data_IF_149109719577
#
_entry.id   IF_149109719577
#
_cell.length_a   1.000
_cell.length_b   1.000
_cell.length_c   1.000
_cell.angle_alpha   90.00
_cell.angle_beta   90.00
_cell.angle_gamma   90.00
#
_symmetry.space_group_name_H-M   'P 1'
#
loop_
_entity.id
_entity.type
_entity.pdbx_description
1 polymer ?
#
# COMPACT_ATOMS: atom_id res chain seq x y z
N UNK A 1 8.58 -5.92 -25.68
CA UNK A 1 6.85 -5.50 -26.50
C UNK A 1 6.39 -5.56 -24.94
N UNK A 2 5.78 -5.04 -25.14
CA UNK A 2 4.52 -5.03 -24.10
C UNK A 2 3.79 -5.53 -24.36
N UNK A 3 2.88 -6.79 -23.51
CA UNK A 3 1.76 -8.17 -24.34
C UNK A 3 0.51 -6.72 -23.81
N UNK A 4 -0.28 -7.08 -24.74
CA UNK A 4 -1.72 -6.41 -24.83
C UNK A 4 -2.24 -6.57 -23.33
N UNK A 5 -1.82 -7.25 -22.65
CA UNK A 5 -2.85 -7.68 -21.31
C UNK A 5 -1.80 -6.59 -20.65
N UNK A 6 -0.53 -6.18 -20.33
CA UNK A 6 0.08 -5.10 -19.92
C UNK A 6 -0.68 -3.95 -19.97
N UNK A 7 -0.81 -3.83 -21.51
CA UNK A 7 -1.50 -2.58 -21.91
C UNK A 7 -2.77 -2.17 -21.66
N UNK A 8 -3.61 -3.52 -21.47
CA UNK A 8 -4.84 -3.13 -20.59
C UNK A 8 -4.79 -3.39 -19.03
N UNK A 9 -4.35 -4.01 -18.38
CA UNK A 9 -3.49 -3.30 -17.01
C UNK A 9 -3.09 -1.97 -16.50
N UNK A 10 -2.37 -1.46 -17.76
CA UNK A 10 -1.74 -0.15 -17.76
C UNK A 10 -2.82 1.49 -17.64
N UNK A 11 -4.08 1.28 -18.89
CA UNK A 11 -5.21 1.59 -18.85
C UNK A 11 -6.07 2.22 -17.36
N UNK A 12 -6.27 0.40 -17.55
CA UNK A 12 -7.21 0.27 -15.93
C UNK A 12 -6.40 1.07 -14.67
N UNK A 13 -5.17 0.98 -14.80
CA UNK A 13 -4.52 1.40 -13.62
C UNK A 13 -4.31 3.08 -13.37
N UNK A 14 -4.32 3.25 -14.90
CA UNK A 14 -4.33 5.06 -14.96
C UNK A 14 -5.86 5.89 -14.74
N UNK A 15 -6.99 4.70 -15.02
CA UNK A 15 -8.26 5.09 -14.49
C UNK A 15 -8.78 4.96 -13.34
N UNK A 16 -8.15 4.14 -12.41
CA UNK A 16 -8.05 4.01 -11.02
C UNK A 16 -7.63 5.70 -10.34
N UNK A 17 -5.89 5.26 -11.10
CA UNK A 17 -5.20 6.60 -10.35
C UNK A 17 -5.79 7.57 -10.52
N UNK A 18 -6.22 7.84 -11.63
CA UNK A 18 -7.16 9.30 -11.85
C UNK A 18 -8.28 9.57 -10.69
N UNK A 19 -9.03 8.91 -10.60
CA UNK A 19 -9.91 8.81 -9.76
C UNK A 19 -9.50 8.67 -8.05
N UNK A 20 -8.81 8.06 -7.58
CA UNK A 20 -8.34 8.31 -6.42
C UNK A 20 -7.81 10.22 -6.20
N UNK A 21 -6.67 10.27 -7.21
CA UNK A 21 -5.82 11.53 -7.07
C UNK A 21 -5.70 12.61 -7.88
N UNK A 22 -7.09 12.41 -8.80
CA UNK A 22 -6.45 13.36 -9.98
C UNK A 22 -5.75 13.03 -11.16
N UNK A 23 -6.68 13.40 -12.43
CA UNK A 23 -6.20 12.96 -14.42
C UNK A 23 -4.41 14.01 -14.29
N UNK A 24 -4.19 15.13 -13.60
CA UNK A 24 -3.13 15.76 -13.90
C UNK A 24 -1.73 14.42 -12.77
N UNK A 25 -2.55 14.51 -11.68
CA UNK A 25 -1.35 13.77 -10.98
C UNK A 25 -1.22 12.40 -11.38
N UNK A 26 -2.36 11.61 -11.79
CA UNK A 26 -2.42 10.29 -12.41
C UNK A 26 -0.71 9.73 -13.67
N UNK A 27 -1.13 11.14 -14.20
CA UNK A 27 -0.14 11.20 -15.79
C UNK A 27 1.66 11.09 -15.10
N UNK A 28 1.81 11.31 -14.19
CA UNK A 28 2.91 11.25 -13.49
C UNK A 28 3.29 10.30 -13.12
N UNK A 29 2.40 8.94 -12.73
CA UNK A 29 2.88 7.46 -12.25
C UNK A 29 3.02 6.64 -13.84
N UNK A 30 4.07 5.89 -13.50
CA UNK A 30 4.29 4.30 -14.82
C UNK A 30 4.62 3.20 -13.87
N UNK A 31 4.05 2.15 -14.56
CA UNK A 31 4.11 1.13 -14.01
C UNK A 31 5.42 0.62 -14.16
N UNK A 32 6.38 0.14 -13.46
CA UNK A 32 7.14 -0.49 -13.75
C UNK A 32 7.56 -1.97 -13.09
N UNK A 33 7.08 -2.36 -12.32
CA UNK A 33 7.06 -4.04 -12.43
C UNK A 33 5.56 -4.97 -12.32
N UNK A 34 5.04 -4.75 -13.21
CA UNK A 34 3.49 -5.64 -13.47
C UNK A 34 3.48 -7.18 -12.90
N UNK A 35 4.50 -8.28 -13.60
CA UNK A 35 4.70 -9.60 -13.47
C UNK A 35 5.13 -9.69 -11.25
N UNK A 36 6.23 -9.26 -11.26
CA UNK A 36 6.32 -8.89 -9.85
C UNK A 36 5.08 -8.83 -9.19
N UNK A 37 4.66 -7.90 -9.13
CA UNK A 37 3.51 -7.44 -8.19
C UNK A 37 2.40 -8.54 -8.67
N UNK A 38 2.40 -8.98 -9.53
CA UNK A 38 1.33 -10.13 -9.84
C UNK A 38 1.81 -11.23 -8.78
N UNK A 39 2.71 -11.43 -8.98
CA UNK A 39 3.49 -12.71 -8.27
C UNK A 39 3.20 -12.77 -7.16
N UNK A 40 3.94 -11.41 -6.09
CA UNK A 40 3.04 -11.05 -4.94
C UNK A 40 2.02 -10.88 -4.24
N UNK A 41 1.42 -10.22 -5.37
CA UNK A 41 -0.39 -10.05 -4.74
C UNK A 41 -0.77 -11.48 -4.39
N UNK A 42 -0.68 -12.47 -5.66
CA UNK A 42 -1.20 -13.92 -5.00
C UNK A 42 -0.91 -14.48 -3.70
N UNK A 43 0.68 -14.55 -3.29
CA UNK A 43 1.09 -14.46 -1.71
C UNK A 43 0.55 -13.89 -1.07
N UNK A 44 0.43 -12.53 -0.74
CA UNK A 44 0.03 -12.38 0.23
C UNK A 44 -1.56 -11.91 0.42
N UNK A 45 -2.38 -12.79 -0.46
CA UNK A 45 -3.79 -12.88 -0.52
C UNK A 45 -3.90 -14.17 0.21
N UNK A 46 -2.84 -14.93 0.50
CA UNK A 46 -2.79 -16.36 1.42
C UNK A 46 -2.59 -15.87 2.84
N UNK A 47 -2.01 -14.68 2.84
CA UNK A 47 -1.41 -14.51 4.40
C UNK A 47 -1.91 -13.27 5.19
N UNK A 48 -2.40 -12.32 4.62
CA UNK A 48 -3.42 -11.40 4.82
C UNK A 48 -5.39 -11.15 4.37
N UNK A 49 -5.26 -10.89 5.54
CA UNK A 49 -7.18 -10.14 5.16
C UNK A 49 -6.96 -9.26 4.91
N UNK A 50 -6.68 -7.98 4.86
CA UNK A 50 -6.46 -6.39 4.47
C UNK A 50 -5.38 -6.16 3.99
N UNK A 51 -5.37 -5.60 2.94
CA UNK A 51 -4.53 -4.38 2.75
C UNK A 51 -4.81 -3.24 2.96
N UNK A 52 -3.30 -2.45 3.31
CA UNK A 52 -3.63 -1.01 3.15
C UNK A 52 -2.77 -0.05 2.12
N UNK A 53 -3.36 0.65 1.35
CA UNK A 53 -2.48 1.41 0.65
C UNK A 53 -2.73 2.91 0.78
N UNK A 54 -0.63 3.35 1.49
CA UNK A 54 -0.70 4.11 1.72
C UNK A 54 0.01 5.42 0.61
N UNK A 55 -0.78 6.67 0.68
CA UNK A 55 -0.45 7.80 0.05
C UNK A 55 -0.57 7.64 -1.61
N UNK A 56 0.19 7.72 -2.87
CA UNK A 56 0.25 7.16 -3.69
C UNK A 56 0.84 6.28 -4.44
N UNK A 57 2.27 6.10 -2.70
CA UNK A 57 2.73 5.42 -3.23
C UNK A 57 2.87 3.57 -3.04
N UNK A 58 1.54 3.41 -2.21
CA UNK A 58 1.07 2.04 -2.20
C UNK A 58 -0.16 1.47 -3.04
N UNK A 59 -0.77 2.85 -3.90
CA UNK A 59 -1.79 2.48 -4.84
C UNK A 59 -1.73 1.72 -5.98
N UNK A 60 -0.21 1.69 -6.63
CA UNK A 60 -0.37 0.01 -7.27
C UNK A 60 0.09 -0.90 -6.79
N UNK A 61 0.44 -1.43 -6.20
CA UNK A 61 0.34 -2.71 -4.95
C UNK A 61 -0.87 -3.12 -4.82
N UNK A 62 -1.69 -2.29 -4.31
CA UNK A 62 -3.13 -2.23 -3.36
C UNK A 62 -3.99 -2.30 -4.99
N UNK A 63 -3.42 -1.86 -5.88
CA UNK A 63 -4.64 -2.11 -7.21
C UNK A 63 -4.35 -3.22 -7.23
N UNK A 64 -2.72 -3.79 -7.52
CA UNK A 64 -2.81 -4.82 -8.04
C UNK A 64 -3.20 -6.32 -6.84
N UNK A 65 -3.37 -6.05 -5.52
CA UNK A 65 -3.68 -6.97 -4.67
C UNK A 65 -5.41 -7.13 -4.89
N UNK A 66 -6.28 -5.99 -4.72
CA UNK A 66 -7.35 -5.84 -5.41
C UNK A 66 -7.83 -7.05 -6.34
N UNK A 67 -6.96 -6.93 -7.23
CA UNK A 67 -7.82 -7.97 -8.77
C UNK A 67 -7.33 -9.42 -8.44
N UNK A 68 -6.10 -9.18 -7.14
CA UNK A 68 -6.44 -10.85 -6.89
C UNK A 68 -6.96 -11.12 -5.59
N UNK A 69 -8.21 -10.33 -5.28
CA UNK A 69 -8.86 -10.62 -4.66
C UNK A 69 -8.16 -9.85 -2.87
N UNK A 70 -7.48 -9.52 -2.74
CA UNK A 70 -7.39 -8.69 -1.42
C UNK A 70 -8.46 -7.90 -1.64
N UNK A 71 -8.82 -7.49 -0.56
CA UNK A 71 -9.00 -6.60 0.25
C UNK A 71 -8.57 -5.79 0.84
N UNK A 72 -8.51 -4.02 0.13
CA UNK A 72 -7.44 -3.00 -0.20
C UNK A 72 -8.26 -1.67 0.45
N UNK A 73 -7.87 -1.03 1.48
CA UNK A 73 -7.86 -0.02 2.36
C UNK A 73 -7.25 1.38 1.69
N UNK A 74 -8.19 2.42 1.59
CA UNK A 74 -6.66 3.30 0.84
C UNK A 74 -6.83 4.70 1.76
N UNK A 75 -5.42 4.83 2.04
CA UNK A 75 -5.27 6.24 2.62
C UNK A 75 -4.58 7.33 2.35
N UNK A 76 -4.68 8.36 2.41
CA UNK A 76 -3.95 9.49 1.92
C UNK A 76 -3.44 10.27 3.40
N UNK A 77 -2.11 10.74 3.08
CA UNK A 77 -1.92 11.61 4.44
C UNK A 77 -2.46 12.85 3.95
N UNK A 78 -2.96 13.44 5.46
CA UNK A 78 -3.65 14.86 5.42
C UNK A 78 -2.91 15.73 5.97
N UNK A 79 -2.35 17.00 5.39
CA UNK A 79 -1.41 18.29 6.18
C UNK A 79 -2.18 19.12 7.04
N UNK A 80 -2.23 19.21 8.35
CA UNK A 80 -2.65 20.70 9.00
C UNK A 80 -1.25 21.20 9.90
N UNK A 81 -0.75 22.25 9.39
CA UNK A 81 -0.12 23.06 9.65
C UNK A 81 1.36 22.03 9.61
N UNK A 82 2.02 22.02 10.82
CA UNK A 82 3.44 21.18 10.41
C UNK A 82 2.97 19.62 11.15
N UNK A 83 1.92 19.26 11.01
CA UNK A 83 0.99 17.31 11.66
C UNK A 83 0.60 17.17 10.38
N UNK A 84 0.78 15.86 10.24
CA UNK A 84 0.48 15.28 8.60
C UNK A 84 -0.09 13.89 9.90
N UNK A 85 -1.68 13.61 9.59
CA UNK A 85 -2.74 12.66 9.80
C UNK A 85 -2.76 11.69 8.73
N UNK A 86 -3.30 10.90 8.86
CA UNK A 86 -3.89 9.93 7.71
C UNK A 86 -5.61 9.16 7.59
N UNK A 87 -6.02 10.02 6.41
CA UNK A 87 -7.85 9.75 6.08
C UNK A 87 -7.60 8.81 5.26
N UNK A 88 -8.63 8.21 5.74
CA UNK A 88 -9.37 6.59 4.72
C UNK A 88 -9.85 7.00 4.10
N UNK A 89 -9.55 6.90 2.95
CA UNK A 89 -10.34 7.52 1.45
C UNK A 89 -11.92 6.30 1.28
N UNK A 90 -11.69 5.23 1.87
CA UNK A 90 -12.85 3.85 1.81
C UNK A 90 -13.29 4.25 3.25
N UNK A 91 -14.81 4.03 3.53
CA UNK A 91 -15.15 3.72 4.76
C UNK A 91 -15.14 2.68 5.45
N UNK A 92 -14.80 2.75 6.11
CA UNK A 92 -14.29 1.15 7.44
C UNK A 92 -15.43 1.17 8.69
N UNK A 93 -16.14 -0.12 8.28
CA UNK A 93 -16.81 -0.68 9.34
C UNK A 93 -16.51 -0.98 10.56
N UNK A 94 -17.22 -0.11 12.12
CA UNK A 94 -16.83 -0.48 13.14
C UNK A 94 -16.49 -2.20 13.48
N UNK A 95 -15.12 -2.54 13.96
CA UNK A 95 -14.86 -4.06 13.92
C UNK A 95 -14.06 -4.80 12.25
N UNK A 96 -14.34 -4.24 11.38
CA UNK A 96 -13.98 -4.77 10.08
C UNK A 96 -12.47 -5.22 10.04
N UNK A 97 -11.68 -4.33 10.86
CA UNK A 97 -9.95 -4.75 10.77
C UNK A 97 -9.74 -5.42 12.47
N UNK A 98 -10.76 -5.68 12.85
CA UNK A 98 -10.49 -6.45 14.53
C UNK A 98 -9.71 -8.09 13.75
N UNK A 99 -8.95 -7.93 14.80
CA UNK A 99 -8.19 -9.55 14.15
C UNK A 99 -7.78 -10.08 13.15
N UNK A 100 -7.37 -8.65 12.56
CA UNK A 100 -7.59 -8.84 10.47
C UNK A 100 -5.90 -9.00 11.05
N UNK A 101 -4.85 -9.78 9.85
CA UNK A 101 -3.69 -9.68 9.26
C UNK A 101 -3.75 -8.79 7.91
N UNK A 102 -2.87 -7.55 8.15
CA UNK A 102 -3.08 -6.44 7.53
C UNK A 102 -1.29 -6.21 7.27
N UNK A 103 -1.59 -6.02 5.92
CA UNK A 103 -0.19 -5.52 4.87
C UNK A 103 -0.50 -4.24 4.60
N UNK A 104 0.65 -3.34 4.79
CA UNK A 104 1.10 -2.28 4.13
C UNK A 104 1.45 -1.36 3.35
N UNK A 105 1.24 -1.75 1.88
CA UNK A 105 1.89 -1.25 0.75
C UNK A 105 1.77 0.50 1.03
N UNK A 106 3.79 0.67 0.91
CA UNK A 106 3.88 2.02 0.59
C UNK A 106 5.31 1.97 -0.68
N UNK A 107 5.68 2.70 -1.35
CA UNK A 107 6.27 2.58 -2.89
C UNK A 107 8.07 2.33 -2.38
N UNK A 108 8.05 3.30 -1.27
CA UNK A 108 9.98 3.62 -0.61
C UNK A 108 9.92 3.50 1.01
N UNK A 109 10.64 2.67 1.70
CA UNK A 109 10.65 3.09 3.18
C UNK A 109 11.93 3.45 3.30
N UNK A 110 12.45 4.44 3.14
CA UNK A 110 13.78 5.11 3.55
C UNK A 110 14.09 5.27 5.00
N UNK A 111 13.68 6.09 5.77
CA UNK A 111 13.48 5.82 7.39
C UNK A 111 12.90 5.06 7.91
N UNK A 112 11.51 5.28 7.41
CA UNK A 112 10.42 4.08 8.25
C UNK A 112 9.65 5.39 8.98
N UNK A 113 9.93 6.87 8.93
CA UNK A 113 9.03 7.39 9.73
C UNK A 113 7.33 8.15 9.45
N UNK A 114 7.60 7.78 8.16
CA UNK A 114 6.08 7.52 7.46
C UNK A 114 5.12 6.55 7.90
N UNK A 115 5.82 5.46 7.36
CA UNK A 115 5.24 4.35 7.99
C UNK A 115 4.92 4.30 9.40
N UNK A 116 5.63 4.49 10.80
CA UNK A 116 5.19 4.61 11.62
C UNK A 116 4.44 5.19 12.50
N UNK A 117 4.35 6.52 11.94
CA UNK A 117 3.01 7.31 12.02
C UNK A 117 1.94 7.18 11.05
N UNK A 118 2.16 6.44 10.01
CA UNK A 118 0.53 5.69 9.30
C UNK A 118 0.69 4.47 10.75
N UNK A 119 1.04 3.39 10.85
CA UNK A 119 0.94 2.71 12.07
C UNK A 119 0.29 2.83 13.32
N UNK A 120 0.90 4.04 14.02
CA UNK A 120 0.62 4.46 14.99
C UNK A 120 -1.04 5.02 15.13
N UNK A 121 -1.04 5.71 14.04
CA UNK A 121 -2.65 6.34 13.70
C UNK A 121 -3.31 5.26 13.74
N UNK A 122 -3.06 4.62 12.24
CA UNK A 122 -4.48 2.74 12.20
C UNK A 122 -3.83 1.81 12.88
N UNK A 123 -3.21 2.23 13.94
CA UNK A 123 -3.61 1.55 15.48
C UNK A 123 -4.70 1.87 16.36
N UNK A 124 -4.38 3.80 16.73
CA UNK A 124 -5.51 4.13 17.32
C UNK A 124 -7.02 4.14 16.48
N UNK A 125 -6.92 4.00 15.83
CA UNK A 125 -8.18 3.25 15.09
C UNK A 125 -8.86 1.85 14.06
N UNK A 126 -7.56 0.85 14.93
CA UNK A 126 -7.56 -0.56 14.43
C UNK A 126 -6.72 -1.20 15.74
N UNK A 127 -7.61 -1.99 15.98
CA UNK A 127 -7.44 -3.62 16.71
C UNK A 127 -6.82 -4.84 16.13
N UNK A 128 -5.38 -4.94 15.71
CA UNK A 128 -4.97 -6.05 14.78
C UNK A 128 -3.64 -6.24 14.61
N UNK A 129 -3.03 -6.74 14.49
CA UNK A 129 -0.99 -6.95 14.39
C UNK A 129 -0.40 -8.15 13.88
N UNK A 130 -0.02 -7.62 12.38
CA UNK A 130 0.82 -8.18 11.55
C UNK A 130 1.10 -7.13 10.59
N UNK A 131 1.54 -6.37 10.58
CA UNK A 131 1.96 -5.69 9.07
C UNK A 131 3.40 -5.46 8.51
N UNK A 132 2.97 -6.64 7.49
CA UNK A 132 4.20 -6.86 6.62
C UNK A 132 4.73 -5.20 5.37
N UNK A 133 5.72 -5.23 5.71
CA UNK A 133 5.53 -4.01 4.38
C UNK A 133 6.37 -4.67 2.81
N UNK A 134 5.58 -3.98 1.32
CA UNK A 134 5.91 -3.97 0.46
C UNK A 134 7.14 -3.01 -0.09
N UNK A 135 8.38 -2.88 -0.50
CA UNK A 135 8.59 -2.03 -0.84
C UNK A 135 9.65 -2.08 -2.14
N UNK A 136 9.75 -1.36 -3.11
CA UNK A 136 10.43 -1.56 -3.89
C UNK A 136 11.65 -0.80 -4.13
N UNK A 137 12.88 -1.78 -3.39
CA UNK A 137 14.30 -0.62 -3.33
C UNK A 137 14.95 -0.35 -4.16
N UNK A 138 14.62 0.87 -5.08
CA UNK A 138 15.64 1.53 -6.22
C UNK A 138 17.03 0.98 -5.82
N UNK A 139 17.10 1.17 -4.59
CA UNK A 139 18.25 1.02 -3.72
C UNK A 139 18.62 0.26 -2.37
N UNK A 140 19.37 -1.04 -3.06
CA UNK A 140 19.51 -1.79 -1.82
C UNK A 140 20.85 -1.64 -1.10
N UNK A 141 21.43 -0.91 -0.95
CA UNK A 141 22.34 -0.46 0.06
C UNK A 141 21.81 0.34 1.26
N UNK A 142 20.49 0.93 0.50
CA UNK A 142 19.97 1.54 2.13
C UNK A 142 19.11 0.63 3.26
N UNK A 143 19.12 -0.70 2.06
CA UNK A 143 18.07 -1.84 3.52
C UNK A 143 18.93 -2.15 4.84
N UNK A 144 20.51 -1.59 5.05
CA UNK A 144 21.13 -2.03 5.99
C UNK A 144 20.74 -1.02 7.36
N UNK A 145 19.23 -0.28 7.34
CA UNK A 145 19.28 -0.18 8.43
C UNK A 145 17.86 -0.20 9.89
N UNK A 146 17.08 -1.16 8.82
CA UNK A 146 15.68 -1.66 9.67
C UNK A 146 15.18 -3.00 9.26
N UNK A 147 16.19 -4.06 9.22
CA UNK A 147 15.77 -5.38 9.77
C UNK A 147 14.98 -5.88 10.98
N UNK A 148 14.68 -4.68 11.91
CA UNK A 148 14.08 -4.50 13.28
C UNK A 148 12.56 -4.54 13.30
N UNK A 149 11.85 -4.14 11.71
CA UNK A 149 10.42 -3.95 11.75
C UNK A 149 9.83 -5.47 11.30
N UNK A 150 10.59 -6.57 11.66
CA UNK A 150 9.92 -7.90 10.75
C UNK A 150 9.43 -8.33 12.27
N UNK A 151 8.00 -8.70 12.22
CA UNK A 151 7.49 -9.72 12.45
C UNK A 151 7.94 -10.23 14.11
N UNK A 152 7.13 -10.02 15.05
CA UNK A 152 6.68 -10.50 16.47
C UNK A 152 5.68 -11.56 15.92
N UNK A 153 6.26 -12.89 15.94
CA UNK A 153 5.50 -14.01 16.21
C UNK A 153 4.87 -13.86 17.37
N UNK A 154 3.46 -13.39 17.80
CA UNK A 154 2.80 -13.51 18.98
C UNK A 154 2.21 -14.47 18.79
#
# INVERSE_FOLDING_TARGET
MINKTSKIFAKEYQKFLSMVVGKDKARKYKIVFLPQACAAAKELKKEYDIGIALATGGLFMGFVAEKFGLKVIKAKPERKGKETSWKFLDKIKKGEIRNKKIIVFDIDVVTGRTLRKAIKEIKTQIYGLAIRLWFNTINPERISRNENFYAKKI
#
